data_IF_808949944363
#
_entry.id   IF_808949944363
#
_cell.length_a   1.000
_cell.length_b   1.000
_cell.length_c   1.000
_cell.angle_alpha   90.00
_cell.angle_beta   90.00
_cell.angle_gamma   90.00
#
_symmetry.space_group_name_H-M   'P 1'
#
loop_
_entity.id
_entity.type
_entity.pdbx_description
1 polymer ?
#
# COMPACT_ATOMS: atom_id res chain seq x y z
N UNK A 1 18.26 29.80 -44.12
CA UNK A 1 19.11 28.86 -44.56
C UNK A 1 18.55 27.31 -43.07
N UNK A 2 17.94 26.94 -44.62
CA UNK A 2 17.05 25.55 -44.25
C UNK A 2 17.86 24.41 -43.94
N UNK A 3 17.65 23.63 -42.91
CA UNK A 3 17.99 22.28 -42.49
C UNK A 3 17.10 21.57 -42.24
N UNK A 4 16.88 20.61 -43.13
CA UNK A 4 15.48 19.51 -42.85
C UNK A 4 16.10 18.77 -42.27
N UNK A 5 14.89 17.47 -41.36
CA UNK A 5 14.66 16.62 -41.35
C UNK A 5 14.79 15.47 -42.33
N UNK A 6 15.30 14.35 -42.23
CA UNK A 6 15.59 12.84 -42.36
C UNK A 6 16.57 12.14 -41.55
N UNK A 7 16.35 11.06 -40.80
CA UNK A 7 15.37 9.54 -41.06
C UNK A 7 16.67 8.86 -40.61
N UNK A 8 15.81 7.68 -39.03
CA UNK A 8 16.65 6.54 -39.19
C UNK A 8 15.90 5.19 -38.89
N UNK A 9 15.91 4.54 -40.24
CA UNK A 9 15.30 3.65 -40.90
C UNK A 9 15.77 2.43 -39.37
N UNK A 10 14.50 1.55 -38.85
CA UNK A 10 14.97 0.35 -38.66
C UNK A 10 15.75 -0.53 -39.51
N UNK A 11 16.33 -1.49 -38.66
CA UNK A 11 17.14 -2.26 -39.20
C UNK A 11 16.49 -3.36 -38.10
N UNK A 12 15.62 -4.61 -38.75
CA UNK A 12 15.54 -5.69 -38.32
C UNK A 12 16.14 -6.73 -37.90
N UNK A 13 17.37 -7.08 -37.42
CA UNK A 13 17.76 -8.44 -37.41
C UNK A 13 17.21 -9.57 -36.64
N UNK A 14 16.81 -10.45 -37.28
CA UNK A 14 16.18 -11.54 -36.78
C UNK A 14 17.12 -12.36 -36.52
N UNK A 15 16.79 -12.85 -35.10
CA UNK A 15 18.01 -14.23 -34.94
C UNK A 15 16.88 -15.21 -34.48
N UNK A 16 16.87 -16.39 -35.26
CA UNK A 16 16.55 -17.61 -34.67
C UNK A 16 17.18 -17.79 -33.57
N UNK A 17 16.29 -18.73 -32.41
CA UNK A 17 15.93 -19.81 -31.79
C UNK A 17 17.75 -20.60 -31.41
N UNK A 18 17.11 -20.85 -30.11
CA UNK A 18 17.30 -22.09 -29.13
C UNK A 18 16.43 -22.02 -28.49
N UNK A 19 15.31 -22.96 -28.31
CA UNK A 19 14.32 -23.04 -26.93
C UNK A 19 15.35 -24.09 -25.85
N UNK A 20 15.79 -23.44 -24.92
CA UNK A 20 16.20 -24.22 -23.42
C UNK A 20 14.71 -23.82 -22.45
N UNK A 21 14.09 -25.16 -22.81
CA UNK A 21 12.92 -24.98 -21.22
C UNK A 21 13.56 -24.87 -20.03
N UNK A 22 12.98 -23.55 -19.44
CA UNK A 22 12.88 -23.30 -18.01
C UNK A 22 11.83 -23.21 -17.86
N UNK A 23 10.91 -23.98 -17.67
CA UNK A 23 9.33 -23.34 -16.77
C UNK A 23 9.72 -21.80 -16.01
N UNK A 24 9.27 -20.90 -16.53
CA UNK A 24 8.92 -19.96 -15.64
C UNK A 24 7.98 -20.21 -14.79
N UNK A 25 8.15 -20.23 -13.27
CA UNK A 25 7.07 -20.50 -12.50
C UNK A 25 5.92 -19.62 -12.64
N UNK A 26 4.91 -20.34 -12.79
CA UNK A 26 3.95 -19.61 -13.18
C UNK A 26 3.23 -18.66 -11.85
N UNK A 27 3.28 -17.43 -11.81
CA UNK A 27 2.55 -16.68 -10.82
C UNK A 27 1.32 -17.26 -9.75
N UNK A 28 1.20 -17.43 -8.80
CA UNK A 28 0.06 -18.20 -7.99
C UNK A 28 -0.98 -17.66 -8.59
N UNK A 29 -1.71 -18.79 -9.34
CA UNK A 29 -3.01 -18.45 -9.76
C UNK A 29 -3.56 -18.40 -8.40
N UNK A 30 -4.84 -17.44 -8.37
CA UNK A 30 -5.99 -17.56 -7.38
C UNK A 30 -6.09 -18.23 -6.83
N UNK A 31 -6.47 -20.01 -7.52
CA UNK A 31 -6.33 -21.48 -6.75
C UNK A 31 -5.04 -21.51 -5.88
N UNK A 32 -4.22 -21.13 -6.29
CA UNK A 32 -2.64 -21.69 -5.85
C UNK A 32 -3.07 -20.97 -3.77
N UNK A 33 -3.37 -19.92 -4.14
CA UNK A 33 -3.89 -18.91 -2.54
C UNK A 33 -4.87 -19.58 -1.68
N UNK A 34 -5.29 -20.81 -2.43
CA UNK A 34 -6.63 -21.59 -1.70
C UNK A 34 -6.43 -22.62 -1.30
N UNK A 35 -5.03 -23.42 -1.18
CA UNK A 35 -4.88 -24.37 -0.44
C UNK A 35 -3.40 -24.43 0.47
N UNK A 36 -2.89 -22.86 0.95
CA UNK A 36 -2.25 -23.34 2.07
C UNK A 36 -3.15 -22.66 3.76
N UNK A 37 -2.79 -22.21 4.35
CA UNK A 37 -3.05 -21.97 5.79
C UNK A 37 -3.64 -20.37 5.32
N UNK A 38 -3.45 -19.91 4.41
CA UNK A 38 -4.35 -19.36 3.67
C UNK A 38 -5.82 -19.38 2.93
N UNK A 39 -6.29 -20.74 3.11
CA UNK A 39 -7.15 -21.04 2.42
C UNK A 39 -9.03 -20.09 2.82
N UNK A 40 -8.43 -19.25 3.95
CA UNK A 40 -9.73 -18.31 4.66
C UNK A 40 -9.65 -17.34 3.73
N UNK A 41 -8.42 -16.92 3.10
CA UNK A 41 -8.61 -15.63 2.69
C UNK A 41 -8.54 -15.68 1.24
N UNK A 42 -9.91 -14.68 0.44
CA UNK A 42 -9.92 -14.44 -1.19
C UNK A 42 -9.29 -13.67 -1.78
N UNK A 43 -8.15 -14.36 -3.18
CA UNK A 43 -7.68 -13.39 -4.14
C UNK A 43 -8.58 -11.91 -4.64
N UNK A 44 -10.20 -11.86 -4.78
CA UNK A 44 -10.82 -11.19 -4.81
C UNK A 44 -11.70 -10.58 -3.73
N UNK A 45 -11.64 -9.40 -3.72
CA UNK A 45 -12.70 -8.39 -2.99
C UNK A 45 -14.44 -8.05 -3.05
N UNK A 46 -14.54 -9.00 -2.35
CA UNK A 46 -16.84 -9.02 -2.64
C UNK A 46 -16.59 -7.16 -3.00
N UNK A 47 -17.96 -7.08 -3.57
CA UNK A 47 -18.43 -5.83 -3.33
C UNK A 47 -18.73 -4.93 -2.36
N UNK A 48 -18.30 -3.97 -2.02
CA UNK A 48 -18.10 -3.14 -0.65
C UNK A 48 -17.28 -2.23 -0.08
N UNK A 49 -16.99 -1.67 1.17
CA UNK A 49 -16.58 -0.77 1.36
C UNK A 49 -15.32 -1.26 1.80
N UNK A 50 -13.72 -1.07 1.86
CA UNK A 50 -13.06 -1.50 2.58
C UNK A 50 -12.05 -0.61 3.21
N UNK A 51 -11.77 -0.63 4.55
CA UNK A 51 -10.47 -0.05 5.32
C UNK A 51 -9.07 -0.24 5.06
N UNK A 52 -8.31 0.26 4.72
CA UNK A 52 -7.17 0.11 4.14
C UNK A 52 -5.85 0.19 5.65
N UNK A 53 -6.45 0.91 6.39
CA UNK A 53 -5.31 1.21 7.63
C UNK A 53 -6.48 1.18 9.16
N UNK A 54 -6.13 0.12 9.78
CA UNK A 54 -5.97 -0.20 11.13
C UNK A 54 -5.36 -0.51 11.89
N UNK A 55 -5.21 -0.37 12.90
CA UNK A 55 -4.03 -0.50 13.96
C UNK A 55 -4.50 -1.63 15.44
N UNK A 56 -3.82 -2.06 15.64
CA UNK A 56 -4.02 -3.39 16.81
C UNK A 56 -3.02 -2.73 18.18
N UNK A 57 -3.77 -2.43 19.12
CA UNK A 57 -3.02 -1.63 20.45
C UNK A 57 -3.19 -2.63 21.96
N UNK A 58 -2.74 -2.47 22.57
CA UNK A 58 -2.83 -3.56 24.18
C UNK A 58 -4.53 -3.95 23.84
N UNK A 59 -4.30 -4.87 23.92
CA UNK A 59 -5.64 -5.63 24.68
C UNK A 59 -6.15 -7.35 24.02
N UNK A 60 -6.58 -8.04 24.53
CA UNK A 60 -7.13 -9.72 23.81
C UNK A 60 -8.01 -9.15 22.47
N UNK A 61 -7.43 -10.19 21.45
CA UNK A 61 -8.02 -10.33 20.02
C UNK A 61 -9.59 -10.57 20.42
N UNK A 62 -10.24 -9.70 19.99
CA UNK A 62 -11.79 -10.17 19.57
C UNK A 62 -12.46 -9.54 18.07
N UNK A 63 -12.26 -10.64 17.51
CA UNK A 63 -12.37 -10.69 16.13
C UNK A 63 -14.32 -10.59 15.72
N UNK A 64 -14.93 -11.18 16.44
CA UNK A 64 -16.10 -10.93 16.69
C UNK A 64 -16.91 -9.76 16.88
N UNK A 65 -16.20 -8.22 17.76
CA UNK A 65 -16.37 -7.03 18.26
C UNK A 65 -15.81 -6.39 16.62
N UNK A 66 -14.63 -7.13 16.32
CA UNK A 66 -14.21 -6.23 14.97
C UNK A 66 -14.92 -6.16 13.92
N UNK A 67 -15.72 -7.52 13.22
CA UNK A 67 -16.63 -7.52 12.42
C UNK A 67 -17.79 -6.76 12.92
N UNK A 68 -17.84 -6.91 13.96
CA UNK A 68 -19.63 -5.68 14.19
C UNK A 68 -19.38 -4.62 14.33
N UNK A 69 -18.30 -3.51 14.31
CA UNK A 69 -17.38 -2.90 13.93
C UNK A 69 -17.58 -2.49 12.65
N UNK A 70 -16.78 -3.17 11.82
CA UNK A 70 -16.71 -2.68 10.20
C UNK A 70 -18.10 -2.68 9.64
N UNK A 71 -19.52 -3.99 9.91
CA UNK A 71 -20.69 -3.86 9.80
C UNK A 71 -21.29 -2.43 10.16
N UNK A 72 -21.12 -1.92 11.37
CA UNK A 72 -21.59 -1.04 11.84
C UNK A 72 -21.15 0.54 10.81
N UNK A 73 -19.94 -0.31 10.24
CA UNK A 73 -19.11 1.47 9.84
C UNK A 73 -19.76 1.27 8.25
N UNK A 74 -20.32 0.24 7.79
CA UNK A 74 -21.12 0.09 6.50
C UNK A 74 -19.62 -0.67 6.30
N UNK A 75 -18.19 -1.03 6.21
CA UNK A 75 -17.55 -1.91 6.03
C UNK A 75 -17.60 -3.09 5.31
N UNK A 76 -17.06 -3.98 4.44
CA UNK A 76 -17.00 -5.41 4.30
C UNK A 76 -15.55 -6.02 4.92
N UNK A 77 -14.60 -5.12 5.13
CA UNK A 77 -13.61 -5.71 5.71
C UNK A 77 -11.89 -4.83 5.62
N UNK A 78 -11.31 -4.87 5.79
CA UNK A 78 -9.92 -4.03 6.01
C UNK A 78 -8.86 -4.86 5.97
N UNK A 79 -7.75 -4.01 6.25
CA UNK A 79 -6.47 -4.27 6.69
C UNK A 79 -6.10 -4.07 8.42
N UNK A 80 -5.49 -4.70 9.29
CA UNK A 80 -5.27 -4.89 10.39
C UNK A 80 -3.87 -5.22 10.58
N UNK A 81 -3.01 -3.59 11.23
CA UNK A 81 -1.61 -3.70 11.37
C UNK A 81 -1.66 -4.53 12.57
N UNK A 82 -0.47 -4.96 13.31
CA UNK A 82 0.06 -5.45 14.47
C UNK A 82 0.42 -4.70 15.37
N UNK A 83 0.67 -5.07 16.52
CA UNK A 83 0.98 -4.16 17.33
C UNK A 83 2.58 -3.70 17.34
N UNK A 84 2.43 -2.42 17.06
CA UNK A 84 4.10 -1.50 17.42
C UNK A 84 5.08 -2.53 17.74
N UNK A 85 6.20 -2.92 16.88
CA UNK A 85 7.57 -3.68 17.65
C UNK A 85 8.16 -2.48 18.74
N UNK A 86 7.75 -1.18 19.00
CA UNK A 86 8.17 -0.50 20.31
C UNK A 86 7.33 0.06 21.03
N UNK A 87 7.40 0.93 22.31
CA UNK A 87 6.81 1.39 23.14
C UNK A 87 6.21 2.84 22.79
N UNK A 88 6.48 3.63 21.82
CA UNK A 88 6.33 4.87 21.52
C UNK A 88 4.86 4.95 21.01
N UNK A 89 4.07 4.19 20.28
CA UNK A 89 2.84 4.46 20.23
C UNK A 89 2.00 4.32 22.03
N UNK A 90 2.69 3.53 22.94
CA UNK A 90 1.77 3.09 24.31
C UNK A 90 2.82 2.86 24.89
N UNK A 91 3.24 4.38 25.50
CA UNK A 91 4.54 4.04 26.46
C UNK A 91 4.11 3.11 27.80
N UNK A 92 5.19 2.47 28.09
CA UNK A 92 4.90 1.31 29.05
C UNK A 92 4.12 0.20 28.98
N UNK A 93 3.66 -0.04 27.87
CA UNK A 93 3.22 -1.07 27.12
C UNK A 93 4.11 -2.36 26.68
N UNK A 94 3.72 -3.52 27.62
CA UNK A 94 4.47 -4.65 27.29
C UNK A 94 4.96 -4.80 25.82
N UNK A 95 6.07 -5.06 25.15
CA UNK A 95 6.38 -5.11 23.79
C UNK A 95 6.41 -6.67 23.99
N UNK A 96 5.57 -7.03 22.55
CA UNK A 96 5.51 -8.51 22.03
C UNK A 96 6.76 -8.86 21.52
N UNK A 97 7.12 -9.83 21.75
CA UNK A 97 8.17 -10.75 20.83
C UNK A 97 7.56 -10.84 18.84
N UNK A 98 8.48 -10.38 18.45
CA UNK A 98 7.75 -10.82 17.08
C UNK A 98 6.39 -11.98 16.29
N UNK A 99 7.04 -12.72 16.96
CA UNK A 99 6.25 -14.28 16.38
C UNK A 99 4.91 -13.80 17.43
N UNK A 100 4.57 -13.71 18.86
CA UNK A 100 3.82 -12.91 19.11
C UNK A 100 2.67 -12.42 18.72
N UNK A 101 3.07 -11.03 18.17
CA UNK A 101 2.82 -9.71 17.61
C UNK A 101 2.19 -10.46 16.24
N UNK A 102 3.02 -11.22 15.12
CA UNK A 102 1.84 -11.55 14.26
C UNK A 102 1.04 -12.57 14.72
N UNK A 103 0.87 -13.95 15.70
CA UNK A 103 0.06 -14.21 16.53
C UNK A 103 -1.23 -13.56 16.62
N UNK A 104 -1.17 -12.53 17.46
CA UNK A 104 -2.35 -11.72 17.98
C UNK A 104 -2.65 -10.84 16.24
N UNK A 105 -2.28 -10.30 15.73
CA UNK A 105 -3.01 -9.84 14.12
C UNK A 105 -3.54 -10.83 13.71
N UNK A 106 -2.85 -12.09 13.85
CA UNK A 106 -4.16 -13.43 12.91
C UNK A 106 -5.08 -13.41 13.94
N UNK A 107 -5.10 -13.48 14.80
CA UNK A 107 -6.39 -13.39 15.69
C UNK A 107 -7.32 -12.27 15.66
N UNK A 108 -6.89 -11.43 15.68
CA UNK A 108 -7.64 -9.89 15.35
C UNK A 108 -8.68 -10.40 14.20
N UNK A 109 -7.93 -11.25 13.20
CA UNK A 109 -8.44 -11.81 11.75
C UNK A 109 -9.58 -12.48 11.53
N UNK A 110 -8.82 -13.36 12.74
CA UNK A 110 -9.82 -14.83 12.65
C UNK A 110 -11.03 -15.25 12.41
N UNK A 111 -11.48 -15.95 11.12
CA UNK A 111 -12.50 -16.25 10.57
C UNK A 111 -13.43 -15.24 9.75
N UNK A 112 -12.64 -14.42 9.83
CA UNK A 112 -12.80 -12.90 8.98
C UNK A 112 -12.16 -12.72 7.21
N UNK A 113 -12.72 -13.91 6.35
CA UNK A 113 -11.97 -13.68 5.14
C UNK A 113 -11.89 -12.74 4.39
N UNK A 114 -12.67 -11.72 4.94
CA UNK A 114 -12.25 -10.01 4.25
C UNK A 114 -11.35 -9.36 4.95
N UNK A 115 -10.49 -9.48 6.17
CA UNK A 115 -9.59 -8.85 6.79
C UNK A 115 -8.79 -9.16 6.97
N UNK A 116 -7.38 -8.59 6.80
CA UNK A 116 -6.36 -9.36 6.36
C UNK A 116 -4.90 -8.79 7.40
N UNK A 117 -4.47 -9.46 7.77
CA UNK A 117 -3.42 -9.29 8.75
C UNK A 117 -2.10 -8.87 7.94
N UNK A 118 -1.49 -7.66 8.50
CA UNK A 118 -0.20 -7.53 8.33
C UNK A 118 0.63 -7.17 9.67
N UNK A 119 1.99 -7.32 9.36
CA UNK A 119 3.28 -7.48 10.78
C UNK A 119 3.50 -5.63 10.73
N UNK A 120 3.52 -5.40 11.44
CA UNK A 120 4.25 -4.26 11.79
C UNK A 120 5.70 -4.59 11.67
N UNK A 121 6.74 -4.24 11.10
CA UNK A 121 8.03 -4.56 11.15
C UNK A 121 9.48 -3.52 11.27
N UNK A 122 10.33 -3.58 11.90
CA UNK A 122 11.31 -2.92 11.58
C UNK A 122 12.49 -3.28 10.91
N UNK A 123 11.91 -2.85 9.90
CA UNK A 123 13.57 -3.08 8.58
C UNK A 123 14.70 -2.82 8.63
N UNK A 124 15.29 -2.27 9.28
CA UNK A 124 17.00 -2.18 10.09
C UNK A 124 17.02 -2.94 11.22
N UNK A 125 16.57 -4.41 11.69
CA UNK A 125 16.94 -5.05 12.58
C UNK A 125 18.09 -6.16 11.89
N UNK A 126 18.60 -6.62 12.19
CA UNK A 126 19.48 -7.91 11.45
C UNK A 126 19.02 -9.00 10.87
N UNK A 127 17.89 -9.56 11.75
CA UNK A 127 17.42 -10.37 11.31
C UNK A 127 15.68 -10.27 10.55
N UNK A 128 15.61 -9.03 9.95
CA UNK A 128 14.36 -8.64 9.49
C UNK A 128 14.22 -9.69 8.21
N UNK A 129 15.10 -9.95 7.53
CA UNK A 129 14.49 -11.01 6.21
C UNK A 129 13.84 -12.01 6.47
N UNK A 130 14.29 -12.48 7.92
CA UNK A 130 14.05 -14.24 8.47
C UNK A 130 12.16 -13.77 8.71
N UNK A 131 12.23 -12.47 9.62
CA UNK A 131 10.95 -12.17 10.08
C UNK A 131 9.64 -12.25 8.75
N UNK A 132 10.51 -11.66 7.69
CA UNK A 132 9.29 -11.23 6.34
C UNK A 132 9.01 -12.80 5.81
N UNK A 133 9.86 -14.10 5.67
CA UNK A 133 9.22 -15.48 5.93
C UNK A 133 8.82 -15.85 6.78
N UNK A 134 8.90 -15.51 7.98
CA UNK A 134 8.51 -16.31 8.96
C UNK A 134 7.03 -15.93 8.69
N UNK A 135 6.26 -14.52 8.55
CA UNK A 135 5.21 -13.80 8.93
C UNK A 135 4.58 -14.32 7.15
N UNK A 136 5.78 -14.65 6.26
CA UNK A 136 4.66 -15.06 5.18
C UNK A 136 4.02 -16.66 5.16
N UNK A 137 5.42 -17.42 6.36
CA UNK A 137 4.89 -18.57 6.49
C UNK A 137 3.56 -18.94 7.68
N UNK A 138 3.25 -17.98 8.29
CA UNK A 138 2.11 -17.83 9.13
C UNK A 138 0.60 -17.04 8.95
N UNK A 139 0.50 -16.87 7.10
CA UNK A 139 -0.37 -15.83 6.40
C UNK A 139 -0.56 -14.48 6.78
N UNK A 140 0.28 -13.91 7.30
CA UNK A 140 0.90 -12.70 6.98
C UNK A 140 0.75 -11.71 5.79
N UNK A 141 0.12 -10.81 4.94
CA UNK A 141 -0.41 -10.64 3.72
C UNK A 141 0.25 -9.87 3.25
N UNK A 142 1.12 -8.92 4.52
CA UNK A 142 2.17 -7.67 4.31
C UNK A 142 2.32 -6.87 5.57
N UNK A 143 2.98 -5.59 5.07
CA UNK A 143 3.85 -5.39 6.26
C UNK A 143 3.63 -3.81 6.37
N UNK A 144 3.66 -3.34 7.71
CA UNK A 144 3.55 -2.12 7.67
C UNK A 144 5.41 -1.40 8.38
N UNK A 145 5.76 -0.20 8.32
CA UNK A 145 6.72 0.65 8.56
C UNK A 145 6.39 1.60 9.19
N UNK A 146 6.73 2.29 10.10
CA UNK A 146 7.20 3.62 10.92
C UNK A 146 8.86 3.61 11.05
N UNK A 147 9.38 4.48 10.27
CA UNK A 147 11.11 4.57 10.87
C UNK A 147 11.26 6.00 10.63
N UNK A 148 11.04 6.21 11.63
CA UNK A 148 11.70 7.57 12.40
C UNK A 148 12.48 8.27 13.13
N UNK A 149 13.58 7.69 12.98
CA UNK A 149 15.12 7.23 13.78
C UNK A 149 16.36 7.43 12.62
N UNK A 150 15.73 7.06 11.65
CA UNK A 150 17.34 6.71 10.34
C UNK A 150 16.34 6.65 8.86
N UNK A 151 17.19 7.10 8.12
CA UNK A 151 16.51 6.99 6.47
C UNK A 151 15.34 5.68 6.02
N UNK A 152 14.28 5.80 5.71
CA UNK A 152 13.86 4.65 5.46
C UNK A 152 14.32 3.77 4.58
N UNK A 153 15.03 4.00 3.56
CA UNK A 153 15.73 2.89 2.14
C UNK A 153 17.07 3.01 2.35
N UNK A 154 18.09 3.13 3.79
CA UNK A 154 19.03 2.61 3.86
C UNK A 154 19.45 1.23 4.00
N UNK A 155 20.18 0.99 3.26
CA UNK A 155 20.87 -0.46 3.19
C UNK A 155 19.99 -1.85 3.57
N UNK A 156 20.52 -1.85 4.58
CA UNK A 156 18.98 -2.65 5.53
C UNK A 156 18.22 -3.07 5.08
N UNK A 157 17.53 -1.52 5.09
CA UNK A 157 15.77 -1.64 4.96
C UNK A 157 15.26 -1.95 3.62
N UNK A 158 15.98 -1.79 2.86
CA UNK A 158 15.98 -1.73 1.27
C UNK A 158 16.40 -3.39 1.01
N UNK A 159 17.31 -4.08 2.01
CA UNK A 159 17.25 -5.76 1.70
C UNK A 159 15.92 -6.65 2.37
N UNK A 160 15.26 -5.76 2.89
CA UNK A 160 13.78 -5.84 4.15
C UNK A 160 13.08 -5.40 2.93
N UNK A 161 13.11 -4.58 2.17
CA UNK A 161 11.68 -4.58 1.23
C UNK A 161 11.78 -5.32 -0.19
N UNK A 162 13.10 -5.59 -0.85
CA UNK A 162 13.52 -6.77 -1.25
C UNK A 162 12.68 -7.89 -1.22
N UNK A 163 13.44 -8.32 -0.01
CA UNK A 163 12.20 -9.58 0.78
C UNK A 163 11.28 -9.58 0.61
N UNK A 164 10.56 -8.47 0.98
CA UNK A 164 9.24 -8.40 0.65
C UNK A 164 9.05 -8.28 -0.71
N UNK A 165 9.00 -8.08 -1.84
CA UNK A 165 9.21 -7.73 -2.92
C UNK A 165 8.84 -9.49 -3.54
N UNK A 166 10.43 -10.05 -3.14
CA UNK A 166 10.38 -11.60 -3.37
C UNK A 166 9.36 -12.60 -3.30
N UNK A 167 8.75 -12.35 -2.00
CA UNK A 167 7.59 -12.69 -1.43
C UNK A 167 6.16 -12.46 -1.71
N UNK A 168 6.20 -11.68 -2.83
CA UNK A 168 5.27 -10.59 -3.34
C UNK A 168 4.45 -10.38 -2.11
N UNK A 169 4.63 -9.25 -1.70
CA UNK A 169 3.81 -8.55 0.08
C UNK A 169 4.14 -7.35 -0.22
N UNK A 170 2.75 -6.74 0.34
CA UNK A 170 2.67 -5.34 -0.14
C UNK A 170 3.19 -4.70 1.15
N UNK A 171 3.82 -3.46 1.22
CA UNK A 171 4.16 -2.43 2.66
C UNK A 171 3.18 -1.37 2.46
N UNK A 172 2.48 -0.89 3.60
CA UNK A 172 2.45 0.61 3.92
C UNK A 172 3.48 1.37 5.15
N UNK A 173 3.89 2.41 4.24
CA UNK A 173 4.98 2.94 4.99
C UNK A 173 4.35 4.24 5.39
N UNK A 174 4.41 4.52 7.14
CA UNK A 174 4.36 5.62 7.91
C UNK A 174 4.98 7.02 6.65
N UNK A 175 3.60 7.94 5.99
CA UNK A 175 4.62 9.35 5.64
C UNK A 175 3.60 10.40 5.76
N UNK A 176 4.25 11.71 6.20
CA UNK A 176 3.32 12.34 6.54
C UNK A 176 3.85 12.86 7.79
N UNK A 177 3.55 14.02 8.47
CA UNK A 177 3.89 14.49 10.24
C UNK A 177 3.39 13.42 10.99
N UNK A 178 4.59 12.60 11.66
CA UNK A 178 4.24 11.76 12.73
C UNK A 178 4.14 12.40 14.05
N UNK A 179 2.91 12.18 15.25
CA UNK A 179 2.84 13.01 16.07
C UNK A 179 3.39 12.59 17.00
N UNK A 180 4.82 11.58 17.18
CA UNK A 180 5.71 10.94 18.14
C UNK A 180 6.39 12.10 19.06
N UNK A 181 6.11 13.21 19.37
CA UNK A 181 6.99 13.89 20.06
C UNK A 181 8.48 14.83 19.59
N UNK A 182 9.08 14.14 18.35
CA UNK A 182 10.69 13.76 18.29
C UNK A 182 10.98 14.42 16.95
N UNK A 183 11.57 14.57 16.59
CA UNK A 183 12.60 15.32 15.48
C UNK A 183 12.29 14.20 14.50
N UNK A 184 11.30 13.83 13.81
CA UNK A 184 11.19 12.81 13.01
C UNK A 184 10.98 13.19 11.70
N UNK A 185 10.66 14.47 11.17
CA UNK A 185 9.78 14.69 10.55
C UNK A 185 9.89 14.58 8.93
N UNK A 186 11.67 14.62 9.06
CA UNK A 186 12.33 14.79 7.77
C UNK A 186 12.29 13.35 6.79
N UNK A 187 12.46 12.41 8.21
CA UNK A 187 12.14 10.60 7.42
C UNK A 187 11.04 10.00 6.95
N UNK A 188 9.80 11.11 6.81
CA UNK A 188 8.63 10.96 6.34
C UNK A 188 7.87 11.56 5.18
N UNK A 189 9.29 12.25 4.41
CA UNK A 189 8.92 13.30 3.30
C UNK A 189 8.87 12.53 2.11
N UNK A 190 7.93 12.49 1.06
CA UNK A 190 7.44 11.34 0.35
C UNK A 190 9.19 11.12 -0.82
N UNK A 191 9.97 12.57 -1.10
CA UNK A 191 10.88 11.84 -1.41
C UNK A 191 11.75 11.26 -0.95
N UNK A 192 12.06 10.68 0.38
CA UNK A 192 12.62 10.07 0.62
C UNK A 192 12.87 8.02 0.13
N UNK A 193 11.33 8.19 -0.32
CA UNK A 193 10.74 6.76 -1.35
C UNK A 193 11.21 6.37 -2.18
N UNK A 194 11.76 7.62 -3.12
CA UNK A 194 12.15 7.21 -4.45
C UNK A 194 13.56 6.20 -4.40
N UNK A 195 14.12 6.23 -3.22
CA UNK A 195 15.16 4.73 -3.30
C UNK A 195 14.99 3.92 -3.48
N UNK A 196 13.14 3.25 -3.28
CA UNK A 196 12.00 2.46 -3.71
C UNK A 196 12.62 1.88 -5.13
N UNK A 197 12.91 3.15 -5.58
CA UNK A 197 13.24 2.54 -7.66
C UNK A 197 13.98 1.42 -7.45
N UNK A 198 15.15 1.43 -6.80
CA UNK A 198 15.77 0.02 -6.65
C UNK A 198 15.41 -1.44 -6.34
N UNK A 199 14.00 -1.06 -5.97
CA UNK A 199 13.23 -2.75 -5.51
C UNK A 199 11.95 -2.65 -6.58
N UNK A 200 12.47 -3.67 -7.48
CA UNK A 200 11.44 -3.74 -8.52
C UNK A 200 10.64 -4.71 -8.00
N UNK A 201 9.24 -4.49 -8.05
CA UNK A 201 8.03 -5.36 -7.85
C UNK A 201 7.45 -4.82 -6.77
N UNK A 202 7.90 -4.28 -6.00
CA UNK A 202 7.58 -3.82 -4.76
C UNK A 202 6.08 -3.19 -4.52
N UNK A 203 4.84 -3.76 -3.98
CA UNK A 203 3.77 -2.51 -4.25
C UNK A 203 3.88 -2.20 -2.66
N UNK A 204 4.09 -0.81 -3.13
CA UNK A 204 3.73 0.08 -1.54
C UNK A 204 2.85 1.20 -1.27
N UNK A 205 2.64 1.64 -0.21
CA UNK A 205 1.40 2.63 -0.44
C UNK A 205 2.11 3.51 0.84
N UNK A 206 1.66 5.03 0.79
CA UNK A 206 2.40 6.22 1.85
C UNK A 206 0.89 6.31 2.35
N UNK A 207 1.11 6.16 3.45
CA UNK A 207 -0.21 6.81 4.48
C UNK A 207 -0.23 7.80 4.26
N UNK A 208 -1.59 8.68 4.73
CA UNK A 208 -1.80 10.08 5.03
C UNK A 208 -1.90 11.01 3.99
N UNK A 209 -1.82 10.42 2.62
CA UNK A 209 -1.33 11.47 1.16
C UNK A 209 -0.16 12.26 1.98
N UNK A 210 0.49 11.68 2.77
CA UNK A 210 1.57 12.28 3.22
C UNK A 210 1.59 13.72 3.61
N UNK A 211 0.25 14.12 4.65
CA UNK A 211 0.55 15.30 4.60
C UNK A 211 1.58 16.05 5.88
N UNK A 212 1.99 16.82 5.72
CA UNK A 212 1.48 18.15 4.70
C UNK A 212 1.95 17.94 3.39
N UNK A 213 2.64 17.69 3.11
CA UNK A 213 3.36 17.06 1.50
C UNK A 213 2.88 16.81 0.51
N UNK A 214 1.83 16.70 0.62
CA UNK A 214 0.15 16.18 -0.35
C UNK A 214 1.16 16.48 -1.98
N UNK A 215 1.65 17.55 -2.47
CA UNK A 215 2.01 17.89 -3.56
C UNK A 215 3.15 17.24 -3.86
N UNK A 216 4.26 16.82 -2.80
CA UNK A 216 5.01 15.95 -2.95
C UNK A 216 5.31 14.56 -3.18
N UNK A 217 4.03 14.10 -2.36
CA UNK A 217 3.42 12.70 -2.54
C UNK A 217 3.15 12.57 -4.40
N UNK A 218 2.43 13.22 -4.50
CA UNK A 218 1.42 13.10 -5.82
C UNK A 218 2.95 13.19 -6.75
N UNK A 219 3.64 14.33 -6.59
CA UNK A 219 4.98 14.21 -7.97
C UNK A 219 5.98 12.85 -7.77
N UNK A 220 5.95 12.01 -6.64
CA UNK A 220 6.73 11.30 -6.20
C UNK A 220 5.96 10.12 -6.64
N UNK A 221 4.69 9.68 -6.51
CA UNK A 221 3.74 8.99 -7.13
C UNK A 221 3.96 9.04 -8.85
N UNK A 222 3.63 10.28 -10.05
CA UNK A 222 4.08 10.70 -11.20
C UNK A 222 5.40 10.11 -11.46
N UNK A 223 6.36 10.06 -10.39
CA UNK A 223 7.91 10.21 -10.74
C UNK A 223 7.92 8.36 -10.97
N UNK A 224 7.21 7.73 -9.76
CA UNK A 224 7.39 5.86 -9.97
C UNK A 224 6.62 5.71 -11.13
N UNK A 225 5.34 6.23 -11.55
CA UNK A 225 4.35 5.97 -12.58
C UNK A 225 5.53 6.08 -13.66
N UNK A 226 6.13 7.05 -14.52
CA UNK A 226 6.54 7.64 -15.16
C UNK A 226 7.83 6.81 -15.22
N UNK A 227 8.54 6.08 -14.06
CA UNK A 227 9.89 5.10 -14.14
C UNK A 227 9.49 4.33 -15.14
N UNK A 228 8.49 3.74 -15.41
CA UNK A 228 8.00 2.37 -16.58
C UNK A 228 8.58 2.44 -17.80
N UNK A 229 8.49 3.97 -18.56
CA UNK A 229 8.95 4.54 -19.38
C UNK A 229 10.28 4.02 -19.79
N UNK A 230 11.31 4.30 -18.91
CA UNK A 230 12.44 4.23 -19.02
C UNK A 230 13.19 3.14 -18.51
N UNK A 231 12.35 2.20 -17.38
CA UNK A 231 13.61 1.06 -16.52
C UNK A 231 12.58 -0.03 -17.20
N UNK A 232 11.43 -0.21 -18.22
CA UNK A 232 10.41 -1.04 -18.42
C UNK A 232 9.61 -1.62 -17.43
N UNK A 233 8.82 -2.64 -17.03
CA UNK A 233 8.04 -3.44 -16.35
C UNK A 233 8.54 -3.58 -14.22
N UNK A 234 10.46 -3.63 -14.40
CA UNK A 234 10.98 -3.72 -13.42
C UNK A 234 10.85 -2.44 -12.36
N UNK A 235 10.11 -1.98 -12.37
CA UNK A 235 9.58 -0.85 -11.38
C UNK A 235 8.86 -1.32 -9.80
N UNK A 236 8.70 -0.52 -8.86
CA UNK A 236 7.71 -0.52 -7.92
C UNK A 236 6.76 -0.01 -8.36
N UNK A 237 5.56 -0.17 -7.27
CA UNK A 237 4.46 0.19 -7.74
C UNK A 237 3.60 0.97 -6.49
N UNK A 238 3.57 2.26 -6.62
CA UNK A 238 3.35 2.95 -5.75
C UNK A 238 1.34 3.03 -5.34
N UNK A 239 1.06 2.92 -4.46
CA UNK A 239 0.16 3.70 -3.96
C UNK A 239 -0.46 5.26 -2.83
N UNK A 240 -1.21 5.48 -2.79
CA UNK A 240 -1.91 6.54 -2.09
C UNK A 240 -2.68 6.12 -0.65
N UNK A 241 -2.42 5.77 0.20
CA UNK A 241 -3.63 5.77 1.31
C UNK A 241 -3.99 7.00 2.38
N UNK A 242 -5.59 7.37 1.98
CA UNK A 242 -5.54 8.78 2.10
C UNK A 242 -6.57 8.34 3.92
N UNK A 243 -5.92 7.77 4.62
CA UNK A 243 -5.99 7.64 5.85
C UNK A 243 -5.97 9.15 6.93
N UNK A 244 -6.71 9.27 7.22
CA UNK A 244 -6.92 10.57 8.60
C UNK A 244 -5.41 10.90 8.87
N UNK A 245 -4.76 11.83 8.49
CA UNK A 245 -3.50 12.69 9.16
C UNK A 245 -3.79 13.91 8.29
N UNK A 246 -4.64 14.29 7.55
CA UNK A 246 -4.79 15.50 6.64
C UNK A 246 -5.99 16.02 7.49
N UNK A 247 -5.95 17.35 8.03
CA UNK A 247 -6.94 17.77 8.73
C UNK A 247 -8.31 18.27 7.27
N UNK A 248 -9.51 17.70 8.31
CA UNK A 248 -10.88 18.03 7.76
C UNK A 248 -10.46 19.07 6.38
N UNK A 249 -9.82 20.47 6.75
CA UNK A 249 -10.31 21.25 5.87
C UNK A 249 -9.76 21.50 4.67
N UNK A 250 -8.08 20.62 4.96
CA UNK A 250 -7.76 20.37 3.89
C UNK A 250 -7.95 18.97 2.85
N UNK A 251 -8.86 18.08 3.34
CA UNK A 251 -9.26 16.96 2.50
C UNK A 251 -9.92 17.27 1.36
N UNK A 252 -10.60 18.19 0.78
CA UNK A 252 -10.74 18.49 -0.41
C UNK A 252 -9.89 18.99 -1.53
N UNK A 253 -9.11 19.73 -0.99
CA UNK A 253 -7.51 20.56 -1.85
C UNK A 253 -6.50 19.16 -2.11
N UNK A 254 -6.68 18.26 -1.05
CA UNK A 254 -5.28 16.77 -1.38
C UNK A 254 -6.01 15.85 -2.29
N UNK A 255 -7.78 15.60 -2.11
CA UNK A 255 -7.91 14.65 -2.73
C UNK A 255 -7.81 15.45 -4.45
N UNK A 256 -8.83 16.27 -4.64
CA UNK A 256 -8.46 17.09 -5.49
C UNK A 256 -7.17 17.12 -6.49
N UNK A 257 -5.92 17.57 -5.55
CA UNK A 257 -4.55 17.32 -6.57
C UNK A 257 -4.94 15.90 -6.64
N UNK A 258 -4.77 15.01 -6.15
CA UNK A 258 -4.45 13.71 -6.24
C UNK A 258 -5.34 13.03 -7.90
N UNK A 259 -6.54 13.19 -7.58
CA UNK A 259 -7.58 13.67 -8.63
C UNK A 259 -7.21 14.04 -10.24
N UNK A 260 -7.07 15.24 -9.91
CA UNK A 260 -6.60 15.96 -11.32
C UNK A 260 -5.59 16.65 -11.67
N UNK A 261 -4.42 15.68 -11.07
CA UNK A 261 -2.81 16.32 -11.61
C UNK A 261 -2.82 15.55 -13.37
N UNK A 262 -3.69 14.70 -13.53
CA UNK A 262 -3.53 14.01 -14.87
C UNK A 262 -3.13 12.56 -15.28
N UNK A 263 -2.54 11.88 -13.98
CA UNK A 263 -1.54 10.58 -13.55
C UNK A 263 -2.91 9.73 -13.60
N UNK A 264 -2.51 8.32 -13.76
CA UNK A 264 -3.37 7.42 -13.95
C UNK A 264 -3.34 7.21 -12.22
N UNK A 265 -4.10 7.15 -11.48
CA UNK A 265 -4.55 6.89 -10.51
C UNK A 265 -5.60 5.99 -10.47
N UNK A 266 -6.24 5.32 -11.08
CA UNK A 266 -7.08 4.20 -10.80
C UNK A 266 -6.81 3.20 -10.19
N UNK A 267 -7.31 2.14 -8.95
CA UNK A 267 -6.56 1.39 -8.54
C UNK A 267 -5.84 1.57 -7.44
N UNK A 268 -5.14 2.68 -7.17
CA UNK A 268 -4.02 3.29 -6.75
C UNK A 268 -4.08 4.38 -5.35
N UNK A 269 -5.85 4.77 -4.95
CA UNK A 269 -5.89 5.21 -4.26
C UNK A 269 -6.62 4.49 -3.13
N UNK A 270 -6.22 5.03 -1.90
CA UNK A 270 -6.70 4.05 -1.19
C UNK A 270 -7.75 4.50 0.05
N UNK A 271 -8.92 4.39 0.36
CA UNK A 271 -9.36 4.55 2.11
C UNK A 271 -8.95 4.27 3.30
N UNK A 272 -8.81 4.84 4.40
CA UNK A 272 -8.56 3.96 5.54
C UNK A 272 -8.88 4.91 6.71
N UNK A 273 -8.96 4.39 7.73
CA UNK A 273 -9.34 5.27 8.83
C UNK A 273 -8.47 5.95 10.17
N UNK A 274 -7.21 4.74 10.19
CA UNK A 274 -6.21 4.70 11.24
C UNK A 274 -6.99 4.30 12.55
N UNK A 275 -8.26 3.74 12.73
CA UNK A 275 -8.60 3.50 13.76
C UNK A 275 -8.03 2.48 14.58
N UNK A 276 -8.30 2.75 16.16
CA UNK A 276 -7.76 1.04 16.37
C UNK A 276 -8.92 -0.26 16.57
N UNK A 277 -8.56 -1.52 16.39
CA UNK A 277 -9.58 -2.13 16.50
C UNK A 277 -10.56 -2.39 17.63
N UNK A 278 -9.36 -2.51 18.50
CA UNK A 278 -10.32 -3.07 19.68
C UNK A 278 -11.22 -1.52 20.34
N UNK A 279 -10.82 -0.60 19.63
CA UNK A 279 -11.54 0.82 19.93
C UNK A 279 -12.24 0.93 18.87
N UNK A 280 -12.82 0.44 17.66
CA UNK A 280 -13.07 1.00 16.51
C UNK A 280 -14.15 2.25 16.20
N UNK A 281 -13.85 3.20 16.00
CA UNK A 281 -15.20 4.11 15.83
C UNK A 281 -16.02 4.27 14.66
N UNK A 282 -16.72 3.53 14.59
CA UNK A 282 -17.67 3.49 13.36
C UNK A 282 -18.52 4.79 13.23
N UNK A 283 -18.69 5.83 13.57
CA UNK A 283 -19.26 7.23 13.15
C UNK A 283 -18.05 7.52 12.78
N UNK A 284 -16.80 7.63 13.00
CA UNK A 284 -15.65 8.30 12.68
C UNK A 284 -15.59 8.10 11.82
N UNK A 285 -15.40 6.43 11.29
CA UNK A 285 -15.24 5.80 10.01
C UNK A 285 -16.28 6.47 8.85
N UNK A 286 -18.17 6.64 9.36
CA UNK A 286 -18.95 7.08 8.02
C UNK A 286 -18.71 7.99 7.97
N UNK A 287 -18.29 9.21 9.13
CA UNK A 287 -17.75 10.80 8.77
C UNK A 287 -16.94 10.53 7.69
N UNK A 288 -15.90 10.15 7.62
CA UNK A 288 -14.46 10.45 6.62
C UNK A 288 -15.24 10.09 5.54
N UNK A 289 -15.82 8.68 5.45
CA UNK A 289 -16.45 8.10 3.79
C UNK A 289 -17.38 9.35 3.61
N UNK A 290 -18.19 9.74 4.58
CA UNK A 290 -19.24 10.90 3.88
C UNK A 290 -18.17 11.94 3.13
N UNK A 291 -17.36 12.72 3.84
CA UNK A 291 -16.18 13.70 3.58
C UNK A 291 -15.68 13.02 2.25
N UNK A 292 -15.18 12.35 2.29
CA UNK A 292 -14.49 11.42 0.82
C UNK A 292 -15.16 11.35 -0.08
N UNK A 293 -16.76 10.94 -0.34
CA UNK A 293 -17.81 10.77 -1.24
C UNK A 293 -18.15 11.91 -1.58
N UNK A 294 -18.70 13.18 -0.60
CA UNK A 294 -18.59 14.38 -1.25
C UNK A 294 -17.58 14.94 -2.04
N UNK A 295 -15.90 14.81 -1.52
CA UNK A 295 -15.16 15.38 -2.49
C UNK A 295 -14.86 14.49 -4.14
N UNK A 296 -15.16 13.29 -3.78
CA UNK A 296 -15.23 12.63 -5.35
C UNK A 296 -16.93 12.96 -5.88
N UNK A 297 -17.35 13.21 -5.46
CA UNK A 297 -18.78 13.92 -5.90
C UNK A 297 -18.46 15.55 -6.43
N UNK A 298 -18.06 16.20 -6.18
CA UNK A 298 -17.65 17.86 -6.24
C UNK A 298 -16.20 17.29 -7.89
N UNK A 299 -15.82 16.31 -7.34
CA UNK A 299 -14.63 16.38 -8.53
C UNK A 299 -15.18 15.91 -10.23
N UNK A 300 -16.89 15.05 -10.27
CA UNK A 300 -17.59 14.62 -10.99
C UNK A 300 -16.83 13.09 -11.19
N UNK A 301 -16.58 12.32 -10.02
CA UNK A 301 -16.25 11.00 -10.14
C UNK A 301 -17.26 10.33 -9.14
N UNK A 302 -17.64 9.44 -10.72
CA UNK A 302 -18.72 8.40 -10.68
C UNK A 302 -18.67 7.20 -9.58
N UNK A 303 -19.57 6.57 -9.88
CA UNK A 303 -19.62 5.23 -9.14
C UNK A 303 -18.52 4.13 -9.06
N UNK A 304 -17.74 4.30 -10.62
CA UNK A 304 -16.18 3.26 -10.92
C UNK A 304 -15.14 3.63 -10.36
N UNK A 305 -15.08 5.13 -10.13
CA UNK A 305 -13.70 5.42 -9.51
C UNK A 305 -14.37 5.41 -7.51
N UNK A 306 -15.37 5.39 -7.38
CA UNK A 306 -15.30 5.14 -5.70
C UNK A 306 -15.48 3.61 -5.63
N UNK A 307 -15.42 3.08 -6.40
CA UNK A 307 -15.28 1.26 -6.61
C UNK A 307 -13.26 1.29 -6.18
N UNK A 308 -13.18 1.57 -7.12
CA UNK A 308 -11.44 2.06 -7.23
C UNK A 308 -11.15 2.13 -5.81
N UNK A 309 -11.53 3.43 -5.13
CA UNK A 309 -11.28 4.42 -4.30
C UNK A 309 -11.28 2.95 -2.93
N UNK A 310 -12.49 2.58 -2.68
CA UNK A 310 -13.20 1.86 -1.74
C UNK A 310 -12.58 0.22 -1.79
N UNK A 311 -12.21 -0.13 -3.00
CA UNK A 311 -12.03 -1.78 -3.08
C UNK A 311 -11.09 -1.64 -3.94
N UNK A 312 -10.90 -1.32 -5.02
CA UNK A 312 -10.46 -2.14 -5.95
C UNK A 312 -8.82 -1.76 -6.26
N UNK A 313 -8.16 -0.57 -5.37
CA UNK A 313 -7.34 -0.19 -5.29
C UNK A 313 -6.34 -1.06 -3.92
N UNK A 314 -7.26 -1.78 -3.21
CA UNK A 314 -6.96 -2.47 -1.88
C UNK A 314 -6.76 -3.79 -2.37
N UNK A 315 -7.97 -4.33 -3.38
CA UNK A 315 -7.64 -5.37 -3.74
C UNK A 315 -6.17 -5.63 -4.29
N UNK A 316 -5.73 -4.35 -5.76
CA UNK A 316 -4.63 -4.52 -6.01
C UNK A 316 -3.45 -4.63 -5.68
N UNK A 317 -3.40 -3.36 -4.18
CA UNK A 317 -2.07 -3.69 -3.16
C UNK A 317 -1.93 -5.35 -2.71
N UNK A 318 -3.13 -5.87 -2.44
CA UNK A 318 -2.82 -6.80 -2.03
C UNK A 318 -2.54 -7.91 -2.75
N UNK A 319 -2.69 -8.03 -3.64
CA UNK A 319 -2.61 -9.89 -4.48
C UNK A 319 -2.23 -9.03 -5.82
N UNK A 320 -1.86 -7.95 -6.15
CA UNK A 320 -1.19 -7.73 -7.44
C UNK A 320 -2.47 -7.43 -8.96
N UNK A 321 -2.04 -6.70 -9.76
CA UNK A 321 -2.75 -6.39 -10.68
C UNK A 321 -1.96 -6.81 -12.09
N UNK A 322 -2.39 -6.08 -13.51
CA UNK A 322 -2.00 -5.87 -14.47
C UNK A 322 -1.54 -4.90 -14.93
N UNK A 323 0.05 -4.38 -14.65
CA UNK A 323 0.44 -3.51 -15.08
C UNK A 323 0.61 -2.90 -16.63
N UNK A 324 0.40 -3.82 -17.33
CA UNK A 324 0.11 -3.85 -18.92
C UNK A 324 -0.66 -2.38 -19.46
N UNK A 325 -1.94 -2.15 -18.66
CA UNK A 325 -3.05 -1.54 -18.90
C UNK A 325 -3.08 -0.49 -18.34
N UNK A 326 -1.69 -0.06 -17.41
CA UNK A 326 -1.60 1.65 -17.30
C UNK A 326 -1.11 2.54 -18.23
N UNK A 327 -2.44 4.14 -17.98
CA UNK A 327 -1.92 4.73 -19.12
C UNK A 327 -0.51 5.73 -18.03
N UNK A 328 0.45 5.48 -18.59
CA UNK A 328 1.61 6.22 -18.70
C UNK A 328 1.67 7.59 -19.11
N UNK A 329 1.57 8.70 -18.36
CA UNK A 329 1.54 10.24 -19.28
C UNK A 329 3.11 10.65 -20.13
N UNK A 330 2.85 10.64 -21.24
CA UNK A 330 3.71 10.99 -22.29
C UNK A 330 4.24 12.39 -22.07
N UNK A 331 5.78 12.79 -21.67
CA UNK A 331 6.06 13.87 -21.35
C UNK A 331 5.75 14.97 -21.64
N UNK A 332 4.85 15.37 -22.97
CA UNK A 332 4.05 15.78 -23.60
C UNK A 332 2.48 15.96 -23.04
N UNK A 333 2.44 15.33 -22.56
CA UNK A 333 0.45 15.14 -21.39
C UNK A 333 -0.33 14.39 -22.66
N UNK A 334 0.26 14.29 -23.25
CA UNK A 334 -0.83 13.14 -24.21
C UNK A 334 -0.49 12.30 -23.76
N UNK A 335 -1.94 11.70 -23.73
CA UNK A 335 -2.40 10.09 -23.62
C UNK A 335 -1.88 9.34 -24.71
N UNK A 336 -1.20 8.08 -23.98
CA UNK A 336 -0.65 7.13 -25.18
C UNK A 336 -1.78 6.20 -25.60
#
# INVERSE_FOLDING_TARGET
MDLSRRGFLASAVAAAGVATGETAGEAPTVATLRKGALGKYVGELAPGRYDAHTHVYPGAPDAATLAASFKAAGLAGGLVFSRCPNDWQVPGAPLLAPEAAMDNVIAWCDGLPSVYPFYWIDPGRDDACDLVDMACEKGIFGFKVIRGAERPVDAKSIRCYRRMAERNKPVTFHSGILWDGRDSSEFFRPANWEGLLDVPHLRFALAHVSWPWCDECVAVYGKLLNAVVRRGRDVPEMFIDTTPGTPKIYRADALAKVFTVGYDVAEHVMFGTDCRVNRYNAEWSRDWQRTDDDCLASLGLGPDARDDYYRRALRRFLFGGDNTKRNVPTPDGRRA
#
